data_IF_185191999392
#
_entry.id   IF_185191999392
#
_cell.length_a   1.000
_cell.length_b   1.000
_cell.length_c   1.000
_cell.angle_alpha   90.00
_cell.angle_beta   90.00
_cell.angle_gamma   90.00
#
_symmetry.space_group_name_H-M   'P 1'
#
loop_
_entity.id
_entity.type
_entity.pdbx_description
1 polymer ?
#
# COMPACT_ATOMS: atom_id res chain seq x y z
N UNK A 1 3.72 4.94 -36.48
CA UNK A 1 2.66 5.04 -35.19
C UNK A 1 3.79 6.27 -34.08
N UNK A 2 4.32 7.60 -34.56
CA UNK A 2 4.71 8.45 -33.95
C UNK A 2 4.72 7.71 -32.08
N UNK A 3 5.69 7.27 -31.69
CA UNK A 3 5.97 7.15 -30.10
C UNK A 3 5.51 8.28 -29.27
N UNK A 4 4.38 8.02 -28.57
CA UNK A 4 4.36 9.23 -27.92
C UNK A 4 5.54 9.59 -26.92
N UNK A 5 5.68 10.36 -26.86
CA UNK A 5 7.07 11.08 -25.92
C UNK A 5 6.76 10.81 -24.66
N UNK A 6 7.06 9.72 -23.72
CA UNK A 6 6.88 9.89 -22.30
C UNK A 6 7.06 11.07 -21.76
N UNK A 7 6.19 11.64 -21.09
CA UNK A 7 6.29 12.97 -20.60
C UNK A 7 6.44 12.50 -19.38
N UNK A 8 7.97 13.60 -18.57
CA UNK A 8 8.66 13.53 -17.41
C UNK A 8 7.22 13.63 -16.75
N UNK A 9 7.26 13.45 -15.24
CA UNK A 9 6.22 13.83 -14.56
C UNK A 9 6.74 15.60 -13.77
N UNK A 10 5.77 16.29 -14.23
CA UNK A 10 5.59 17.66 -13.75
C UNK A 10 6.18 17.84 -12.18
N UNK A 11 6.72 19.45 -11.94
CA UNK A 11 6.60 19.10 -10.46
C UNK A 11 5.60 19.62 -9.77
N UNK A 12 4.82 20.09 -10.16
CA UNK A 12 3.91 20.39 -9.54
C UNK A 12 2.45 19.61 -9.98
N UNK A 13 2.28 18.49 -10.49
CA UNK A 13 1.52 17.36 -9.88
C UNK A 13 1.65 16.39 -8.75
N UNK A 14 3.50 16.17 -9.27
CA UNK A 14 4.08 15.64 -7.67
C UNK A 14 3.85 16.63 -6.48
N UNK A 15 4.36 18.09 -6.59
CA UNK A 15 4.06 18.44 -4.89
C UNK A 15 2.76 18.69 -4.60
N UNK A 16 1.70 18.26 -5.23
CA UNK A 16 0.89 18.26 -5.02
C UNK A 16 -0.32 17.13 -4.20
N UNK A 17 0.22 16.10 -5.14
CA UNK A 17 -0.02 14.37 -4.75
C UNK A 17 0.76 13.93 -3.71
N UNK A 18 2.46 14.90 -3.49
CA UNK A 18 2.70 14.40 -1.83
C UNK A 18 2.05 15.55 -0.79
N UNK A 19 2.00 16.64 -0.86
CA UNK A 19 1.03 17.34 0.09
C UNK A 19 -0.26 16.96 0.38
N UNK A 20 -1.04 16.14 -0.57
CA UNK A 20 -2.61 15.44 -0.53
C UNK A 20 -2.06 14.36 0.17
N UNK A 21 -1.43 13.23 -0.32
CA UNK A 21 -0.80 11.53 0.22
C UNK A 21 -0.45 12.30 1.56
N UNK A 22 1.07 12.80 1.90
CA UNK A 22 1.19 12.94 3.45
C UNK A 22 0.62 13.99 3.90
N UNK A 23 -0.37 14.68 3.73
CA UNK A 23 -1.25 15.13 4.35
C UNK A 23 -2.36 14.02 5.37
N UNK A 24 -2.64 13.23 4.39
CA UNK A 24 -3.68 11.80 5.16
C UNK A 24 -2.67 10.96 5.68
N UNK A 25 -1.70 10.58 5.36
CA UNK A 25 -0.67 9.56 5.77
C UNK A 25 0.78 9.22 5.20
N UNK A 26 1.34 9.96 5.95
CA UNK A 26 2.88 10.23 5.71
C UNK A 26 3.50 9.02 5.14
N UNK A 27 2.97 8.32 5.55
CA UNK A 27 3.79 7.07 5.02
C UNK A 27 3.60 6.47 3.60
N UNK A 28 2.14 6.71 3.15
CA UNK A 28 1.88 6.90 2.16
C UNK A 28 2.74 7.14 0.97
N UNK A 29 3.32 8.81 1.47
CA UNK A 29 4.12 9.64 0.63
C UNK A 29 5.41 9.27 0.12
N UNK A 30 5.67 7.88 0.69
CA UNK A 30 6.64 7.28 -1.08
C UNK A 30 6.13 6.56 -1.92
N UNK A 31 5.19 6.50 -1.82
CA UNK A 31 4.28 5.92 -2.90
C UNK A 31 4.34 6.94 -4.23
N UNK A 32 3.96 7.73 -3.80
CA UNK A 32 3.85 9.18 -4.79
C UNK A 32 5.13 9.29 -5.95
N UNK A 33 6.43 8.73 -5.15
CA UNK A 33 7.66 9.26 -5.72
C UNK A 33 8.18 7.79 -6.70
N UNK A 34 7.07 6.57 -5.97
CA UNK A 34 7.72 5.62 -7.25
C UNK A 34 7.56 5.18 -8.76
N UNK A 35 6.39 6.03 -9.39
CA UNK A 35 6.27 6.42 -11.13
C UNK A 35 7.77 7.14 -11.41
N UNK A 36 8.19 7.90 -10.63
CA UNK A 36 9.23 8.40 -11.49
C UNK A 36 10.44 7.21 -11.52
N UNK A 37 10.86 6.72 -10.58
CA UNK A 37 12.28 5.26 -10.90
C UNK A 37 11.48 4.98 -12.16
N UNK A 38 10.27 4.64 -12.90
CA UNK A 38 9.89 4.38 -14.12
C UNK A 38 10.17 5.44 -15.24
N UNK A 39 10.57 6.68 -15.04
CA UNK A 39 10.73 7.79 -16.01
C UNK A 39 12.16 6.93 -17.43
N UNK A 40 11.61 7.29 -18.77
CA UNK A 40 12.82 6.88 -19.54
C UNK A 40 13.75 7.50 -19.37
N UNK A 41 15.11 6.39 -19.24
CA UNK A 41 16.08 7.37 -19.06
C UNK A 41 17.00 7.64 -17.78
N UNK A 42 15.54 7.49 -16.82
CA UNK A 42 16.28 7.95 -15.59
C UNK A 42 17.50 7.55 -15.02
N UNK A 43 17.79 6.44 -15.12
CA UNK A 43 19.56 5.75 -14.89
C UNK A 43 20.36 5.78 -15.99
N UNK A 44 20.14 6.57 -17.23
CA UNK A 44 20.97 6.75 -18.66
C UNK A 44 21.96 7.75 -18.86
N UNK A 45 21.51 8.79 -17.86
CA UNK A 45 22.32 10.13 -17.78
C UNK A 45 21.99 10.66 -16.30
N UNK A 46 23.18 10.97 -15.63
CA UNK A 46 23.52 11.79 -14.49
C UNK A 46 22.39 12.74 -14.25
N UNK A 47 22.56 13.80 -14.95
CA UNK A 47 21.59 14.82 -15.37
C UNK A 47 19.69 14.32 -15.15
N UNK A 48 19.35 13.29 -15.81
CA UNK A 48 18.40 12.83 -15.76
C UNK A 48 18.01 12.31 -14.04
N UNK A 49 18.75 12.09 -13.98
CA UNK A 49 18.66 11.05 -12.51
C UNK A 49 18.56 12.46 -11.53
N UNK A 50 19.71 13.30 -11.43
CA UNK A 50 19.54 14.44 -10.56
C UNK A 50 18.44 15.52 -10.96
N UNK A 51 17.40 15.84 -12.16
CA UNK A 51 16.86 16.30 -12.33
C UNK A 51 15.22 15.92 -11.92
N UNK A 52 15.54 14.44 -11.36
CA UNK A 52 14.49 13.75 -10.94
C UNK A 52 14.36 14.04 -9.17
N UNK A 53 15.74 13.75 -8.60
CA UNK A 53 15.64 13.91 -7.29
C UNK A 53 15.64 15.24 -7.02
N UNK A 54 16.23 16.21 -7.66
CA UNK A 54 15.42 17.86 -7.18
C UNK A 54 14.07 17.95 -7.32
N UNK A 55 13.47 17.23 -8.09
CA UNK A 55 11.78 16.86 -8.22
C UNK A 55 11.08 16.21 -7.19
N UNK A 56 11.68 15.60 -6.48
CA UNK A 56 11.50 15.09 -5.53
C UNK A 56 11.72 15.57 -4.30
N UNK A 57 12.66 15.71 -3.95
CA UNK A 57 13.53 17.23 -3.13
C UNK A 57 12.66 18.55 -3.06
N UNK A 58 11.85 19.03 -3.72
CA UNK A 58 11.47 20.27 -4.18
C UNK A 58 10.09 19.74 -3.48
N UNK A 59 9.36 18.85 -4.18
CA UNK A 59 8.17 17.99 -3.64
C UNK A 59 8.40 18.01 -1.82
N UNK A 60 9.42 17.19 -1.39
CA UNK A 60 9.32 16.80 -0.17
C UNK A 60 9.12 17.91 0.77
N UNK A 61 10.03 18.57 0.28
CA UNK A 61 10.87 19.77 1.05
C UNK A 61 8.76 20.58 1.16
N UNK A 62 8.33 20.98 0.12
CA UNK A 62 7.05 21.71 0.08
C UNK A 62 6.33 21.00 1.06
N UNK A 63 6.15 19.87 1.20
CA UNK A 63 5.23 19.30 2.08
C UNK A 63 5.38 19.35 3.57
N UNK A 64 6.83 18.86 3.54
CA UNK A 64 7.46 19.04 5.28
C UNK A 64 7.39 20.63 5.62
N UNK A 65 7.57 21.92 4.67
CA UNK A 65 7.35 23.01 5.27
C UNK A 65 5.66 23.35 5.54
N UNK A 66 5.03 22.82 5.08
CA UNK A 66 3.46 23.02 5.64
C UNK A 66 2.99 21.92 6.41
N UNK A 67 3.66 20.77 6.94
CA UNK A 67 3.68 20.22 8.08
C UNK A 67 4.44 20.74 9.04
N UNK A 68 5.63 21.51 8.60
CA UNK A 68 6.06 21.93 9.62
C UNK A 68 4.97 23.69 10.22
N UNK A 69 4.84 24.02 9.18
CA UNK A 69 3.44 25.34 9.46
C UNK A 69 2.52 24.63 10.26
N UNK A 70 1.64 23.98 9.94
CA UNK A 70 0.88 23.13 11.07
C UNK A 70 1.31 22.95 12.10
N UNK A 71 2.46 22.90 12.65
CA UNK A 71 3.19 22.08 14.14
C UNK A 71 3.37 23.66 14.62
N UNK A 72 3.08 25.02 14.03
CA UNK A 72 3.48 26.06 14.44
C UNK A 72 5.59 26.24 14.88
N UNK A 73 5.85 25.56 13.63
CA UNK A 73 7.40 25.40 13.56
C UNK A 73 7.95 24.44 14.66
N UNK A 74 7.23 23.46 15.65
CA UNK A 74 7.35 22.89 16.01
C UNK A 74 8.20 21.73 15.80
N UNK A 75 9.38 22.25 15.46
CA UNK A 75 10.22 20.53 14.76
C UNK A 75 10.16 19.17 15.50
N UNK A 76 10.58 19.77 16.83
CA UNK A 76 10.62 18.27 18.17
C UNK A 76 9.41 17.73 17.97
N UNK A 77 8.37 18.05 18.26
CA UNK A 77 6.76 17.37 17.74
C UNK A 77 6.73 16.69 16.60
N UNK A 78 7.12 16.75 15.88
CA UNK A 78 7.24 15.32 14.81
C UNK A 78 8.19 14.15 15.28
N UNK A 79 9.54 14.40 15.92
CA UNK A 79 10.24 13.18 16.45
C UNK A 79 9.28 12.70 17.80
N UNK A 80 9.09 13.74 18.65
CA UNK A 80 8.28 13.06 19.90
C UNK A 80 6.64 12.78 19.78
N UNK A 81 6.13 13.40 18.30
CA UNK A 81 4.68 12.87 18.49
C UNK A 81 4.60 11.02 17.04
N UNK A 82 5.85 11.17 16.67
CA UNK A 82 6.09 10.02 15.63
C UNK A 82 6.66 8.88 16.46
N UNK A 83 7.73 9.05 17.49
CA UNK A 83 7.60 7.88 18.52
C UNK A 83 6.79 7.69 19.12
N UNK A 84 6.10 8.62 20.02
CA UNK A 84 5.16 8.07 20.55
C UNK A 84 3.90 7.09 19.70
N UNK A 85 3.36 7.28 18.57
CA UNK A 85 2.93 6.87 17.52
C UNK A 85 3.42 5.79 17.31
N UNK A 86 4.47 5.30 16.85
CA UNK A 86 5.32 4.38 16.57
C UNK A 86 5.56 3.36 17.93
N UNK A 87 5.84 3.78 19.03
CA UNK A 87 5.48 3.13 20.59
C UNK A 87 3.84 2.45 20.32
N UNK A 88 2.89 3.83 20.10
CA UNK A 88 1.41 3.04 20.35
C UNK A 88 1.41 2.17 19.28
N UNK A 89 1.83 2.32 18.31
CA UNK A 89 0.77 1.11 16.83
C UNK A 89 1.99 0.10 16.51
N UNK A 90 3.11 0.15 16.65
CA UNK A 90 3.89 -0.96 16.15
C UNK A 90 4.80 -1.80 17.72
N UNK A 91 4.80 -1.71 18.92
CA UNK A 91 4.81 -2.57 19.92
C UNK A 91 3.69 -2.94 21.26
N UNK A 92 2.52 -3.52 20.19
CA UNK A 92 1.95 -4.51 21.01
C UNK A 92 1.92 -6.02 22.03
N UNK A 93 2.07 -5.72 23.31
CA UNK A 93 2.42 -6.74 23.77
C UNK A 93 1.46 -7.87 23.90
N UNK A 94 0.50 -8.34 23.44
CA UNK A 94 -0.54 -8.80 24.10
C UNK A 94 -0.65 -9.39 22.65
N UNK A 95 -0.82 -8.77 21.15
CA UNK A 95 -1.03 -9.70 20.07
C UNK A 95 -0.31 -10.56 19.75
N UNK A 96 -0.16 -11.63 19.46
CA UNK A 96 1.21 -12.62 18.25
C UNK A 96 1.48 -12.19 16.87
N UNK A 97 2.85 -11.93 16.57
CA UNK A 97 3.21 -11.56 15.23
C UNK A 97 2.42 -11.63 13.94
N UNK A 98 1.95 -13.18 14.26
CA UNK A 98 1.53 -13.86 13.29
C UNK A 98 0.24 -13.74 13.27
N UNK A 99 -0.95 -13.38 14.47
CA UNK A 99 -2.39 -13.15 14.30
C UNK A 99 -2.51 -11.62 13.27
N UNK A 100 -1.35 -10.79 13.31
CA UNK A 100 -1.30 -9.32 13.29
C UNK A 100 -1.10 -9.37 11.91
N UNK A 101 0.11 -10.01 11.04
CA UNK A 101 0.35 -10.54 10.23
C UNK A 101 -0.74 -11.16 9.03
N UNK A 102 -1.45 -12.46 9.62
CA UNK A 102 -2.26 -12.98 9.21
C UNK A 102 -3.84 -12.11 8.53
N UNK A 103 -4.09 -11.18 9.73
CA UNK A 103 -5.20 -10.23 9.67
C UNK A 103 -5.10 -9.20 8.52
N UNK A 104 -3.79 -8.93 8.86
CA UNK A 104 -3.46 -7.50 7.85
C UNK A 104 -3.33 -8.44 6.13
N UNK A 105 -3.32 -9.43 5.67
CA UNK A 105 -3.20 -10.36 4.64
C UNK A 105 -4.61 -10.95 4.26
N UNK A 106 -5.55 -11.34 5.18
CA UNK A 106 -6.42 -12.37 5.59
C UNK A 106 -7.59 -11.69 6.15
N UNK A 107 -7.65 -10.30 6.57
CA UNK A 107 -8.56 -10.10 7.31
C UNK A 107 -9.09 -9.40 6.71
N UNK A 108 -10.13 -7.94 7.61
CA UNK A 108 -11.42 -7.56 7.14
C UNK A 108 -11.54 -6.89 5.49
N UNK A 109 -9.83 -6.43 5.10
CA UNK A 109 -9.59 -5.77 3.75
C UNK A 109 -10.02 -6.08 2.53
N UNK A 110 -9.57 -7.85 2.74
CA UNK A 110 -10.15 -8.59 1.52
C UNK A 110 -11.84 -9.34 1.87
N UNK A 111 -11.74 -10.07 2.85
CA UNK A 111 -13.30 -10.34 3.21
C UNK A 111 -13.81 -10.22 4.24
N UNK A 112 -15.11 -9.52 5.21
CA UNK A 112 -15.68 -9.24 6.42
C UNK A 112 -15.17 -10.36 7.51
N UNK A 113 -14.95 -9.98 8.12
CA UNK A 113 -14.79 -10.98 9.90
C UNK A 113 -15.40 -10.11 10.80
N UNK A 114 -15.79 -11.18 11.48
CA UNK A 114 -15.94 -10.40 12.91
C UNK A 114 -14.86 -9.71 13.64
N UNK A 115 -15.15 -8.17 14.47
CA UNK A 115 -14.08 -7.53 15.29
C UNK A 115 -14.09 -8.61 16.21
N UNK A 116 -13.07 -8.06 17.34
CA UNK A 116 -12.69 -8.43 18.56
C UNK A 116 -11.83 -7.08 19.28
N UNK A 117 -12.75 -6.66 19.95
CA UNK A 117 -11.81 -5.80 21.16
C UNK A 117 -10.54 -6.50 21.81
N UNK A 118 -9.61 -6.01 21.55
CA UNK A 118 -8.84 -6.47 22.62
C UNK A 118 -7.75 -5.13 22.85
N UNK A 119 -7.57 -5.22 24.74
CA UNK A 119 -6.55 -4.36 25.83
C UNK A 119 -5.89 -4.26 25.28
N UNK A 120 -5.32 -3.07 24.85
CA UNK A 120 -3.81 -2.62 24.67
C UNK A 120 -2.97 -2.21 26.04
N UNK A 121 -1.80 -2.69 26.18
CA UNK A 121 -1.58 -1.84 27.36
C UNK A 121 -0.04 -1.88 26.61
N UNK A 122 0.38 -0.49 26.80
CA UNK A 122 1.95 0.33 26.05
C UNK A 122 2.63 0.20 27.94
N UNK A 123 3.99 -0.01 27.80
CA UNK A 123 4.84 0.18 28.84
C UNK A 123 4.93 1.58 29.06
N UNK A 124 4.35 2.41 28.73
CA UNK A 124 3.99 4.10 29.55
C UNK A 124 2.47 3.73 29.70
N UNK A 125 1.93 2.76 30.49
CA UNK A 125 0.39 2.62 31.25
C UNK A 125 -0.60 3.27 30.19
N UNK A 126 -0.33 3.31 29.19
CA UNK A 126 -1.44 3.75 27.92
C UNK A 126 -2.45 2.58 27.82
N UNK A 127 -3.54 2.79 27.52
CA UNK A 127 -4.68 1.88 27.71
C UNK A 127 -5.37 2.14 26.36
N UNK A 128 -5.55 1.54 25.92
CA UNK A 128 -6.77 1.86 24.93
C UNK A 128 -7.95 0.40 23.99
N UNK A 129 -8.64 0.26 23.70
CA UNK A 129 -9.30 -0.81 23.21
C UNK A 129 -9.11 -0.88 21.65
N UNK A 130 -7.97 -1.89 20.87
CA UNK A 130 -8.16 -1.71 19.92
C UNK A 130 -9.10 -2.64 18.98
N UNK A 131 -9.81 -2.30 18.29
CA UNK A 131 -10.15 -3.24 17.11
C UNK A 131 -9.39 -3.94 16.24
N UNK A 132 -9.77 -5.62 16.25
CA UNK A 132 -8.83 -6.62 15.54
C UNK A 132 -10.05 -7.04 14.82
N UNK A 133 -9.36 -7.48 13.59
CA UNK A 133 -10.54 -8.22 12.91
C UNK A 133 -10.09 -9.93 13.79
N UNK A 134 -11.10 -10.71 13.67
CA UNK A 134 -11.06 -11.84 14.43
C UNK A 134 -10.63 -12.97 13.20
N UNK A 135 -9.60 -13.75 13.42
CA UNK A 135 -9.37 -15.09 12.30
C UNK A 135 -10.66 -15.21 11.86
N UNK A 136 -10.73 -15.77 10.79
CA UNK A 136 -11.89 -16.58 9.87
C UNK A 136 -11.78 -18.10 10.56
N UNK A 137 -12.67 -18.32 10.96
CA UNK A 137 -13.59 -19.99 11.82
C UNK A 137 -13.42 -20.69 11.16
N UNK A 138 -13.46 -20.52 9.42
CA UNK A 138 -13.00 -21.91 8.46
C UNK A 138 -12.21 -21.66 7.37
N UNK A 139 -12.07 -22.60 6.81
CA UNK A 139 -11.10 -22.79 5.70
C UNK A 139 -11.27 -21.68 4.33
N UNK A 140 -12.85 -21.57 4.64
CA UNK A 140 -13.05 -21.25 3.66
C UNK A 140 -12.42 -19.72 2.74
N UNK A 141 -12.59 -18.60 3.58
CA UNK A 141 -11.89 -17.35 3.81
C UNK A 141 -10.33 -17.53 3.30
N UNK A 142 -9.89 -18.35 3.86
CA UNK A 142 -8.43 -18.10 3.84
C UNK A 142 -8.02 -18.79 2.29
N UNK A 143 -7.91 -19.86 1.78
CA UNK A 143 -8.84 -20.27 0.13
C UNK A 143 -9.40 -19.44 -0.12
N UNK A 144 -10.14 -18.49 -0.35
CA UNK A 144 -10.23 -17.45 -1.34
C UNK A 144 -9.51 -16.20 -1.48
N UNK A 145 -8.74 -16.14 -0.02
CA UNK A 145 -7.79 -15.11 0.01
C UNK A 145 -6.65 -15.25 -0.86
N UNK A 146 -6.18 -16.69 -0.75
CA UNK A 146 -4.90 -17.13 -1.14
C UNK A 146 -5.45 -17.66 -2.68
N UNK A 147 -6.32 -17.56 -3.25
CA UNK A 147 -6.90 -17.61 -4.86
C UNK A 147 -6.73 -16.23 -5.14
N UNK A 148 -6.85 -15.28 -4.51
CA UNK A 148 -7.17 -13.92 -4.96
C UNK A 148 -5.47 -13.03 -5.01
N UNK A 149 -4.76 -13.35 -3.77
CA UNK A 149 -3.54 -13.33 -3.82
C UNK A 149 -2.56 -14.12 -5.33
N UNK A 150 -2.82 -15.46 -5.39
CA UNK A 150 -2.24 -16.01 -6.84
C UNK A 150 -2.88 -15.27 -7.92
N UNK A 151 -4.05 -14.73 -8.26
CA UNK A 151 -4.67 -14.02 -9.38
C UNK A 151 -3.28 -12.78 -9.54
N UNK A 152 -3.67 -12.20 -7.86
CA UNK A 152 -2.31 -10.76 -8.62
C UNK A 152 -1.34 -11.01 -8.98
N UNK A 153 -0.50 -12.13 -8.35
CA UNK A 153 0.79 -12.59 -9.00
C UNK A 153 1.25 -12.77 -10.18
N UNK A 154 0.04 -13.75 -10.56
CA UNK A 154 -0.57 -14.34 -12.24
C UNK A 154 -0.72 -12.82 -12.78
N UNK A 155 -0.76 -11.98 -12.31
CA UNK A 155 -1.46 -10.73 -13.71
C UNK A 155 -0.18 -9.98 -13.20
N UNK A 156 0.49 -9.66 -12.41
CA UNK A 156 2.13 -9.30 -12.25
C UNK A 156 3.08 -10.31 -13.36
N UNK A 157 3.51 -11.74 -13.29
CA UNK A 157 3.93 -11.98 -13.96
C UNK A 157 3.78 -11.96 -15.65
N UNK A 158 2.42 -12.06 -16.03
CA UNK A 158 1.72 -11.73 -17.20
C UNK A 158 2.56 -10.57 -17.44
N UNK A 159 1.89 -9.44 -16.89
CA UNK A 159 2.13 -8.17 -17.37
C UNK A 159 3.69 -7.58 -16.73
N UNK A 160 4.37 -8.29 -16.88
CA UNK A 160 5.34 -7.99 -15.58
C UNK A 160 6.19 -6.39 -16.73
N UNK A 161 6.11 -6.64 -17.88
CA UNK A 161 6.82 -5.76 -18.72
C UNK A 161 6.33 -4.11 -18.68
N UNK A 162 5.07 -4.06 -18.15
CA UNK A 162 3.99 -3.14 -18.14
C UNK A 162 4.00 -2.33 -16.79
N UNK A 163 4.92 -1.05 -17.41
CA UNK A 163 5.33 -0.04 -15.95
C UNK A 163 4.33 0.00 -15.09
N UNK A 164 2.97 0.25 -15.44
CA UNK A 164 1.61 0.90 -14.65
C UNK A 164 1.96 -0.49 -13.64
N UNK A 165 1.83 -2.03 -14.14
CA UNK A 165 1.83 -3.16 -12.96
C UNK A 165 2.86 -3.15 -12.14
N UNK A 166 4.24 -2.71 -12.72
CA UNK A 166 5.59 -2.71 -11.50
C UNK A 166 5.17 -1.91 -10.51
N UNK A 167 4.34 -0.64 -10.99
CA UNK A 167 4.71 0.83 -10.18
C UNK A 167 3.28 0.13 -8.79
N UNK A 168 2.26 -0.36 -9.59
CA UNK A 168 1.32 -1.41 -8.68
C UNK A 168 1.96 -2.03 -8.27
N UNK A 169 2.85 -2.90 -8.15
CA UNK A 169 3.36 -4.33 -7.30
C UNK A 169 4.42 -3.46 -6.51
N UNK A 170 5.23 -2.75 -6.86
CA UNK A 170 6.02 -1.87 -5.76
C UNK A 170 5.54 -1.16 -4.82
N UNK A 171 4.38 -0.66 -5.02
CA UNK A 171 3.16 0.31 -4.32
C UNK A 171 2.81 -1.11 -2.98
N UNK A 172 2.43 -2.07 -3.48
CA UNK A 172 2.30 -3.01 -2.56
C UNK A 172 3.24 -3.45 -1.79
N UNK A 173 4.63 -3.92 -2.06
CA UNK A 173 5.64 -3.94 -1.65
C UNK A 173 6.19 -3.44 -0.42
N UNK A 174 6.07 -1.77 -1.39
CA UNK A 174 6.07 -0.54 0.73
C UNK A 174 5.40 -0.81 1.14
N UNK A 175 4.20 -1.02 1.06
CA UNK A 175 3.03 -1.48 2.25
C UNK A 175 3.95 -2.59 2.86
N UNK A 176 4.14 -3.79 2.35
CA UNK A 176 4.17 -5.33 3.18
C UNK A 176 5.86 -4.37 4.00
N UNK A 177 6.20 -3.85 3.47
CA UNK A 177 7.77 -3.17 4.57
C UNK A 177 7.23 -2.33 5.52
N UNK A 178 6.27 -1.87 5.13
CA UNK A 178 6.22 -0.55 6.23
C UNK A 178 4.93 -1.37 7.43
N UNK A 179 4.49 -2.19 6.64
CA UNK A 179 3.23 -2.70 7.81
C UNK A 179 3.49 -4.02 8.44
N UNK A 180 4.24 -4.82 7.75
CA UNK A 180 4.30 -5.72 8.16
C UNK A 180 6.11 -6.35 8.73
N UNK A 181 6.99 -5.86 7.73
CA UNK A 181 8.35 -5.69 8.59
C UNK A 181 8.81 -4.53 9.60
N UNK A 182 8.42 -3.22 9.05
CA UNK A 182 8.78 -2.32 10.24
C UNK A 182 7.89 -2.55 11.41
N UNK A 183 6.45 -2.90 11.74
CA UNK A 183 5.25 -3.28 11.98
C UNK A 183 4.59 -2.16 12.45
N UNK A 184 4.23 -1.17 11.60
CA UNK A 184 3.96 -0.11 11.74
C UNK A 184 2.26 -0.09 11.45
N UNK A 185 1.65 0.08 12.34
CA UNK A 185 0.54 0.13 12.63
C UNK A 185 -0.47 -1.33 12.51
N UNK A 186 0.57 -2.27 12.15
CA UNK A 186 0.18 -3.85 12.21
C UNK A 186 -0.99 -4.26 13.19
N UNK A 187 -1.30 -4.00 14.02
CA UNK A 187 -2.15 -4.22 15.56
C UNK A 187 -4.04 -3.30 14.78
N UNK A 188 -3.27 -2.45 13.81
CA UNK A 188 -4.95 -2.27 13.36
C UNK A 188 -5.01 -2.07 11.67
N UNK A 189 -5.01 -3.63 11.32
CA UNK A 189 -4.45 -3.97 10.29
C UNK A 189 -5.98 -3.76 8.67
N UNK A 190 -6.95 -3.37 9.88
CA UNK A 190 -8.15 -3.33 9.02
C UNK A 190 -7.87 -1.74 8.86
N UNK A 191 -7.21 -1.11 9.25
CA UNK A 191 -7.12 0.63 9.05
C UNK A 191 -6.20 0.90 7.73
N UNK A 192 -4.92 0.38 8.08
CA UNK A 192 -3.29 0.10 7.12
C UNK A 192 -3.99 -0.76 5.83
N UNK A 193 -4.49 -1.79 6.05
CA UNK A 193 -4.81 -3.15 4.81
C UNK A 193 -5.46 -2.22 3.77
N UNK A 194 -6.44 -1.44 3.91
CA UNK A 194 -6.64 -0.46 2.96
C UNK A 194 -6.09 0.28 1.95
N UNK A 195 -4.32 0.60 2.58
CA UNK A 195 -3.22 1.12 1.73
C UNK A 195 -2.78 0.39 0.34
N UNK A 196 -3.27 -0.83 0.58
CA UNK A 196 -2.85 -1.94 -0.57
C UNK A 196 -3.87 -2.53 -1.32
N UNK A 197 -5.54 -2.49 -0.85
CA UNK A 197 -6.39 -3.65 -1.53
C UNK A 197 -6.80 -2.78 -2.61
N UNK A 198 -6.58 -1.70 -3.09
CA UNK A 198 -7.04 -0.97 -4.53
C UNK A 198 -6.05 -1.79 -5.73
N UNK A 199 -5.06 -1.87 -5.13
CA UNK A 199 -3.34 -3.06 -6.05
C UNK A 199 -4.39 -4.22 -6.71
N UNK A 200 -5.87 -4.67 -5.38
CA UNK A 200 -5.96 -6.21 -6.27
C UNK A 200 -7.14 -6.34 -7.32
N UNK A 201 -7.90 -4.99 -7.56
CA UNK A 201 -8.92 -4.81 -8.27
C UNK A 201 -8.25 -4.66 -9.80
N UNK A 202 -6.98 -3.49 -9.55
CA UNK A 202 -6.22 -3.27 -10.54
C UNK A 202 -5.60 -4.25 -11.49
N UNK A 203 -4.81 -5.57 -10.62
CA UNK A 203 -4.17 -6.16 -10.73
C UNK A 203 -5.26 -7.18 -11.65
N UNK A 204 -6.38 -7.45 -11.05
CA UNK A 204 -6.89 -8.27 -11.66
C UNK A 204 -7.87 -7.75 -13.10
N UNK A 205 -8.11 -6.27 -13.28
CA UNK A 205 -8.51 -5.98 -14.49
C UNK A 205 -6.95 -5.84 -15.34
N UNK A 206 -5.85 -5.92 -15.00
CA UNK A 206 -4.69 -6.30 -15.79
C UNK A 206 -4.35 -7.56 -16.12
N UNK A 207 -4.73 -8.46 -15.52
CA UNK A 207 -5.26 -10.03 -15.78
C UNK A 207 -5.91 -10.19 -16.62
N UNK A 208 -7.35 -9.50 -17.01
CA UNK A 208 -8.14 -9.90 -17.86
C UNK A 208 -7.93 -9.30 -19.48
N UNK A 209 -7.16 -7.83 -19.06
CA UNK A 209 -6.53 -7.31 -20.48
C UNK A 209 -5.02 -8.41 -21.04
N UNK A 210 -4.00 -8.54 -20.18
CA UNK A 210 -3.35 -9.91 -20.50
C UNK A 210 -3.82 -10.80 -21.45
N UNK A 211 -5.11 -11.17 -21.82
CA UNK A 211 -5.87 -12.15 -22.10
C UNK A 211 -6.65 -11.89 -22.77
N UNK A 212 -7.25 -11.10 -23.36
CA UNK A 212 -8.01 -10.19 -24.17
C UNK A 212 -8.31 -10.88 -25.44
N UNK A 213 -6.72 -11.32 -26.10
CA UNK A 213 -7.30 -11.99 -27.00
C UNK A 213 -7.21 -13.72 -27.30
N UNK A 214 -7.91 -14.03 -25.85
CA UNK A 214 -7.25 -15.63 -25.77
C UNK A 214 -9.19 -16.14 -25.09
N UNK A 215 -10.18 -16.23 -25.76
CA UNK A 215 -11.37 -16.31 -25.47
C UNK A 215 -12.01 -17.13 -24.06
N UNK A 216 -11.41 -18.22 -24.53
CA UNK A 216 -10.95 -19.78 -23.37
C UNK A 216 -10.36 -19.16 -22.09
N UNK A 217 -9.21 -18.45 -22.14
CA UNK A 217 -9.06 -17.62 -21.24
C UNK A 217 -9.53 -16.86 -20.31
N UNK A 218 -10.35 -15.42 -21.23
CA UNK A 218 -11.45 -14.71 -20.55
C UNK A 218 -12.40 -15.83 -20.01
N UNK A 219 -13.28 -16.77 -20.54
CA UNK A 219 -14.03 -17.32 -19.87
C UNK A 219 -13.64 -18.14 -18.82
N UNK A 220 -12.09 -18.42 -18.54
CA UNK A 220 -12.25 -19.74 -17.74
C UNK A 220 -12.31 -18.50 -16.42
N UNK A 221 -11.29 -17.18 -16.61
CA UNK A 221 -11.48 -16.13 -15.40
C UNK A 221 -12.67 -15.75 -15.44
N UNK A 222 -13.43 -15.41 -15.85
CA UNK A 222 -14.45 -14.53 -15.88
C UNK A 222 -15.40 -15.47 -14.76
N UNK A 223 -15.52 -17.08 -15.37
CA UNK A 223 -16.22 -17.78 -14.43
C UNK A 223 -15.56 -18.09 -13.04
N UNK A 224 -13.88 -18.40 -13.15
CA UNK A 224 -13.41 -18.66 -11.94
C UNK A 224 -13.14 -17.09 -10.96
N UNK A 225 -13.23 -15.93 -11.47
CA UNK A 225 -13.75 -14.96 -10.32
C UNK A 225 -14.76 -14.70 -9.89
N UNK A 226 -15.84 -14.70 -10.66
CA UNK A 226 -17.44 -14.86 -10.70
C UNK A 226 -17.60 -16.02 -9.31
N UNK A 227 -17.02 -17.35 -9.08
CA UNK A 227 -17.55 -17.84 -8.23
C UNK A 227 -16.52 -17.22 -6.79
N UNK A 228 -15.23 -16.90 -7.09
CA UNK A 228 -15.22 -15.93 -6.01
C UNK A 228 -16.12 -14.87 -5.54
N UNK A 229 -16.57 -14.33 -6.23
CA UNK A 229 -17.48 -13.20 -5.78
C UNK A 229 -18.33 -13.80 -5.53
N UNK A 230 -18.83 -14.78 -5.31
CA UNK A 230 -20.04 -15.64 -5.02
C UNK A 230 -19.99 -15.94 -2.97
N UNK A 231 -18.77 -15.61 -2.63
CA UNK A 231 -18.45 -16.04 -1.59
C UNK A 231 -18.37 -14.48 -0.55
N UNK A 232 -18.80 -13.54 -1.29
CA UNK A 232 -18.40 -11.88 -0.46
C UNK A 232 -19.90 -12.11 -0.17
#
# INVERSE_FOLDING_TARGET
AKLKKEKKISLFPLTFASVLVGGLTITNIVKVYIPILFEKGLFKNFKNFFNAAIRVVISAAVFVLLFLYRLDWDYMRIFTKTGEQYEKFSKPKVTPLWDMISSWFFGGNMIFSNFVVRDYHNKKGFHYNALFMDVFTSVAPYIFVGAVLVLVFWSYFKNFKNKFVQILMLSFFVDIIIHCVLKFGLHTSYIYGGHFIFVVPMMLGWLFFGYKNSPKMLSFLTVFVGILFVFL
#
